data_IF_576007476958
#
_entry.id   IF_576007476958
#
_cell.length_a   1.000
_cell.length_b   1.000
_cell.length_c   1.000
_cell.angle_alpha   90.00
_cell.angle_beta   90.00
_cell.angle_gamma   90.00
#
_symmetry.space_group_name_H-M   'P 1'
#
loop_
_entity.id
_entity.type
_entity.pdbx_description
1 polymer ?
#
# COMPACT_ATOMS: atom_id res chain seq x y z
N UNK A 1 21.24 -20.25 12.72
CA UNK A 1 20.35 -20.30 11.12
C UNK A 1 20.56 -21.73 10.31
N UNK A 2 21.60 -22.17 10.43
CA UNK A 2 21.54 -23.06 9.46
C UNK A 2 20.45 -24.39 9.96
N UNK A 3 20.39 -24.94 10.89
CA UNK A 3 19.46 -25.71 11.51
C UNK A 3 17.63 -24.90 11.47
N UNK A 4 17.82 -23.29 11.41
CA UNK A 4 16.38 -23.08 10.90
C UNK A 4 15.87 -23.03 9.75
N UNK A 5 16.82 -22.93 8.83
CA UNK A 5 16.96 -22.87 7.75
C UNK A 5 16.51 -24.52 6.79
N UNK A 6 17.09 -25.43 7.33
CA UNK A 6 16.26 -26.91 7.36
C UNK A 6 15.23 -26.83 7.79
N UNK A 7 14.54 -26.65 8.60
CA UNK A 7 13.64 -26.85 8.98
C UNK A 7 12.01 -25.80 7.97
N UNK A 8 12.51 -24.83 7.93
CA UNK A 8 12.21 -24.19 6.53
C UNK A 8 11.76 -24.94 5.59
N UNK A 9 12.54 -25.26 4.83
CA UNK A 9 12.57 -25.97 3.37
C UNK A 9 11.31 -27.19 3.63
N UNK A 10 11.67 -28.13 4.92
CA UNK A 10 10.49 -29.39 4.88
C UNK A 10 9.07 -28.80 4.51
N UNK A 11 8.89 -27.63 5.06
CA UNK A 11 7.53 -26.94 5.47
C UNK A 11 6.68 -26.74 4.62
N UNK A 12 6.80 -27.42 3.69
CA UNK A 12 5.80 -27.62 2.55
C UNK A 12 4.37 -28.51 1.94
N UNK A 13 4.68 -29.67 3.10
CA UNK A 13 3.65 -30.73 2.13
C UNK A 13 2.18 -31.27 2.94
N UNK A 14 1.65 -30.12 3.89
CA UNK A 14 -0.29 -30.57 4.36
C UNK A 14 -0.87 -29.10 3.88
N UNK A 15 -1.80 -29.20 3.09
CA UNK A 15 -2.29 -28.16 2.96
C UNK A 15 -3.22 -27.27 3.77
N UNK A 16 -3.49 -27.95 5.32
CA UNK A 16 -4.16 -27.02 6.02
C UNK A 16 -3.67 -26.81 7.16
N UNK A 17 -2.54 -28.05 7.58
CA UNK A 17 -1.82 -27.68 8.67
C UNK A 17 -0.37 -26.26 8.33
N UNK A 18 -0.05 -27.46 7.23
CA UNK A 18 0.84 -25.91 6.23
C UNK A 18 0.06 -24.52 6.33
N UNK A 19 -1.07 -24.66 6.31
CA UNK A 19 -1.34 -23.35 6.47
C UNK A 19 -1.54 -22.24 7.46
N UNK A 20 -1.59 -23.19 8.59
CA UNK A 20 -2.05 -22.51 10.14
C UNK A 20 -0.68 -22.41 10.06
N UNK A 21 0.41 -23.15 10.07
CA UNK A 21 1.61 -23.14 10.99
C UNK A 21 2.65 -22.08 9.73
N UNK A 22 2.21 -21.58 8.28
CA UNK A 22 3.00 -20.99 7.76
C UNK A 22 2.66 -19.27 8.18
N UNK A 23 1.30 -19.33 8.28
CA UNK A 23 0.80 -17.80 8.46
C UNK A 23 1.53 -17.52 10.43
N UNK A 24 1.77 -18.30 11.27
CA UNK A 24 2.05 -18.19 12.23
C UNK A 24 3.43 -17.85 12.23
N UNK A 25 4.32 -18.82 11.26
CA UNK A 25 6.04 -18.27 11.17
C UNK A 25 6.09 -16.96 10.40
N UNK A 26 4.85 -16.71 9.38
CA UNK A 26 5.31 -15.27 8.40
C UNK A 26 5.22 -14.05 9.32
N UNK A 27 3.71 -14.46 11.18
CA UNK A 27 3.78 -13.24 11.61
C UNK A 27 4.46 -13.24 12.90
N UNK A 28 5.27 -14.42 13.24
CA UNK A 28 6.03 -14.36 14.85
C UNK A 28 7.29 -14.75 14.36
N UNK A 29 7.57 -14.94 13.91
CA UNK A 29 9.79 -15.05 13.38
C UNK A 29 9.86 -13.95 12.01
N UNK A 30 8.79 -13.19 11.36
CA UNK A 30 8.76 -12.02 10.50
C UNK A 30 9.99 -12.16 9.96
N UNK A 31 11.14 -11.45 10.26
CA UNK A 31 12.62 -11.75 9.70
C UNK A 31 12.97 -12.66 9.17
N UNK A 32 12.85 -13.60 9.91
CA UNK A 32 14.02 -14.98 9.29
C UNK A 32 13.24 -15.48 8.15
N UNK A 33 11.62 -15.21 8.28
CA UNK A 33 11.12 -15.87 7.18
C UNK A 33 11.16 -14.88 6.01
N UNK A 34 11.66 -13.52 6.22
CA UNK A 34 11.73 -13.12 5.47
C UNK A 34 12.68 -12.72 4.67
N UNK A 35 14.06 -12.86 5.32
CA UNK A 35 15.36 -13.07 5.26
C UNK A 35 15.16 -14.35 3.84
N UNK A 36 14.65 -15.16 4.21
CA UNK A 36 14.65 -16.81 3.19
C UNK A 36 14.04 -16.15 2.18
N UNK A 37 12.96 -15.52 2.21
CA UNK A 37 11.87 -15.43 0.88
C UNK A 37 12.90 -14.23 0.11
N UNK A 38 13.29 -12.99 0.24
CA UNK A 38 14.12 -12.01 0.20
C UNK A 38 15.61 -12.70 -0.67
N UNK A 39 16.38 -13.73 -0.31
CA UNK A 39 17.01 -14.22 -0.73
C UNK A 39 16.62 -15.17 -2.08
N UNK A 40 15.80 -16.10 -1.88
CA UNK A 40 15.46 -16.94 -3.02
C UNK A 40 14.46 -16.04 -4.13
N UNK A 41 13.98 -14.93 -3.70
CA UNK A 41 12.70 -14.28 -4.87
C UNK A 41 12.83 -12.49 -5.10
N UNK A 42 13.40 -12.17 -4.77
CA UNK A 42 13.62 -10.31 -4.98
C UNK A 42 15.23 -9.68 -4.71
N UNK A 43 15.30 -9.14 -5.76
CA UNK A 43 16.62 -9.18 -6.61
C UNK A 43 17.09 -7.50 -6.37
N UNK A 44 18.12 -7.27 -6.28
CA UNK A 44 18.73 -5.55 -6.37
C UNK A 44 18.40 -4.78 -7.38
N UNK A 45 17.94 -5.22 -8.54
CA UNK A 45 17.32 -4.85 -10.01
C UNK A 45 15.89 -4.30 -9.28
N UNK A 46 15.28 -4.87 -9.03
CA UNK A 46 13.76 -5.09 -8.16
C UNK A 46 13.49 -3.55 -7.42
N UNK A 47 14.72 -3.82 -5.94
CA UNK A 47 15.17 -3.42 -5.25
C UNK A 47 15.01 -1.65 -5.74
N UNK A 48 16.17 -1.54 -6.81
CA UNK A 48 16.56 -0.22 -7.62
C UNK A 48 15.25 0.38 -7.86
N UNK A 49 14.70 -0.57 -8.91
CA UNK A 49 13.73 0.12 -10.14
C UNK A 49 12.22 0.48 -9.35
N UNK A 50 11.82 -0.16 -7.76
CA UNK A 50 10.71 0.25 -7.32
C UNK A 50 11.61 1.65 -6.26
N UNK A 51 12.74 1.62 -6.11
CA UNK A 51 12.82 2.76 -5.10
C UNK A 51 12.88 3.80 -6.00
N UNK A 52 13.27 4.31 -7.16
CA UNK A 52 13.02 4.84 -7.99
C UNK A 52 11.63 5.45 -8.76
N UNK A 53 10.51 4.60 -8.55
CA UNK A 53 9.72 4.56 -8.63
C UNK A 53 8.87 5.35 -7.31
N UNK A 54 9.36 4.87 -6.31
CA UNK A 54 8.77 5.45 -5.26
C UNK A 54 8.98 6.89 -5.06
N UNK A 55 10.53 7.25 -5.69
CA UNK A 55 10.51 8.53 -5.51
C UNK A 55 10.18 9.83 -6.84
N UNK A 56 9.58 8.83 -7.92
CA UNK A 56 9.18 9.36 -8.73
C UNK A 56 7.33 9.57 -8.39
N UNK A 57 7.19 8.97 -7.93
CA UNK A 57 5.99 9.23 -7.16
C UNK A 57 5.70 10.17 -6.07
N UNK A 58 6.56 10.26 -5.39
CA UNK A 58 6.78 11.26 -4.07
C UNK A 58 6.76 12.78 -5.21
N UNK A 59 7.24 13.23 -6.18
CA UNK A 59 7.76 14.16 -6.67
C UNK A 59 6.22 14.26 -7.58
N UNK A 60 6.22 13.40 -8.30
CA UNK A 60 4.04 13.77 -8.60
C UNK A 60 3.08 14.04 -7.94
N UNK A 61 2.95 13.75 -6.54
CA UNK A 61 2.32 14.23 -5.47
C UNK A 61 2.69 15.75 -5.26
N UNK A 62 4.15 16.05 -4.99
CA UNK A 62 4.53 17.30 -4.87
C UNK A 62 4.28 18.05 -5.87
N UNK A 63 4.08 17.67 -6.87
CA UNK A 63 3.61 18.33 -8.57
C UNK A 63 2.25 18.89 -8.14
N UNK A 64 1.16 17.81 -7.66
CA UNK A 64 -0.13 17.95 -7.46
C UNK A 64 -0.56 18.90 -6.77
N UNK A 65 0.02 18.89 -5.47
CA UNK A 65 0.01 19.87 -4.20
C UNK A 65 0.35 21.07 -4.31
N UNK A 66 1.42 21.45 -5.56
CA UNK A 66 1.64 22.38 -5.81
C UNK A 66 0.25 23.19 -6.89
N UNK A 67 -0.43 22.60 -7.75
CA UNK A 67 -1.39 22.98 -8.99
C UNK A 67 -2.90 22.63 -7.82
N UNK A 68 -2.94 22.48 -6.87
CA UNK A 68 -4.28 22.54 -5.89
C UNK A 68 -4.60 23.89 -5.67
N UNK A 69 -5.73 24.06 -6.15
CA UNK A 69 -6.75 25.58 -6.08
C UNK A 69 -7.18 25.75 -4.81
N UNK A 70 -7.48 24.94 -4.29
CA UNK A 70 -8.29 24.82 -2.85
C UNK A 70 -7.64 24.72 -1.58
N UNK A 71 -6.36 24.71 -1.62
CA UNK A 71 -5.46 24.92 -0.43
C UNK A 71 -4.41 26.17 -0.60
N UNK A 72 -4.36 27.04 0.49
CA UNK A 72 -3.86 27.67 0.63
C UNK A 72 -1.98 27.52 0.10
N UNK A 73 -1.23 28.69 0.35
CA UNK A 73 0.46 28.30 -0.08
C UNK A 73 1.12 27.86 1.17
N UNK A 74 0.52 28.47 2.27
CA UNK A 74 1.14 28.67 3.85
C UNK A 74 0.83 26.64 4.33
N UNK A 75 -0.29 26.64 3.65
CA UNK A 75 -0.54 24.80 4.22
C UNK A 75 -0.09 24.07 2.56
N UNK A 76 -0.04 24.27 1.53
CA UNK A 76 0.90 24.10 0.50
C UNK A 76 1.88 23.51 1.08
N UNK A 77 3.18 24.78 1.67
CA UNK A 77 4.33 24.10 1.55
C UNK A 77 4.65 23.65 3.13
N UNK A 78 3.63 23.32 4.14
CA UNK A 78 3.44 21.88 4.83
C UNK A 78 2.93 21.09 4.45
N UNK A 79 2.40 20.80 3.60
CA UNK A 79 2.03 19.57 3.01
C UNK A 79 3.47 18.77 1.89
N UNK A 80 3.91 19.74 1.42
CA UNK A 80 4.99 19.66 0.56
C UNK A 80 6.75 19.20 1.55
N UNK A 81 6.66 20.04 3.13
CA UNK A 81 7.64 19.62 4.63
C UNK A 81 7.09 18.27 4.28
N UNK A 82 5.82 18.00 4.69
CA UNK A 82 5.55 16.22 4.79
C UNK A 82 5.92 15.11 4.36
N UNK A 83 5.41 15.31 2.59
CA UNK A 83 6.26 14.62 1.97
C UNK A 83 7.26 14.49 1.88
N UNK A 84 8.06 15.01 1.89
CA UNK A 84 9.74 15.13 1.74
C UNK A 84 10.76 14.56 2.97
N UNK A 85 9.89 14.95 4.24
CA UNK A 85 10.29 14.34 5.47
C UNK A 85 9.49 12.53 5.76
N UNK A 86 8.93 12.10 4.62
CA UNK A 86 8.26 10.98 4.43
C UNK A 86 9.26 9.87 4.25
N UNK A 87 9.53 8.78 5.14
CA UNK A 87 10.47 7.99 5.69
C UNK A 87 10.57 6.34 3.99
N UNK A 88 10.86 5.96 3.79
CA UNK A 88 10.65 5.07 2.89
C UNK A 88 11.15 3.89 2.95
N UNK A 89 10.50 2.75 3.21
CA UNK A 89 11.19 1.43 3.59
C UNK A 89 10.27 0.65 2.73
N UNK A 90 11.83 -0.22 1.55
CA UNK A 90 11.60 -1.02 0.54
C UNK A 90 12.23 -2.21 0.03
N UNK A 91 10.92 -3.19 0.44
CA UNK A 91 11.45 -4.70 -0.17
C UNK A 91 11.92 -5.33 1.31
N UNK A 92 12.93 -4.63 2.03
CA UNK A 92 13.30 -5.63 3.54
C UNK A 92 14.15 -4.74 4.17
N UNK A 93 14.11 -4.79 5.55
CA UNK A 93 15.25 -3.94 6.55
C UNK A 93 16.69 -4.66 6.34
N UNK A 94 17.53 -3.83 6.08
CA UNK A 94 19.00 -4.31 5.61
C UNK A 94 19.77 -5.28 6.76
N UNK A 95 19.60 -5.10 8.24
CA UNK A 95 19.70 -6.06 9.06
C UNK A 95 19.77 -7.43 8.76
N UNK A 96 18.38 -7.72 8.07
CA UNK A 96 17.82 -9.33 8.00
C UNK A 96 19.34 -9.42 6.77
N UNK A 97 20.16 -8.69 6.02
CA UNK A 97 20.90 -9.30 5.48
C UNK A 97 21.93 -10.00 5.89
N UNK A 98 22.34 -9.34 7.12
CA UNK A 98 23.64 -10.00 7.85
C UNK A 98 23.38 -10.58 9.07
N UNK A 99 23.85 -11.92 9.08
CA UNK A 99 23.68 -12.71 9.48
C UNK A 99 23.85 -12.75 11.15
N UNK A 100 24.57 -11.98 11.38
CA UNK A 100 25.38 -11.83 13.02
C UNK A 100 24.04 -10.76 13.47
N UNK A 101 23.87 -9.46 12.52
CA UNK A 101 22.53 -8.59 13.31
C UNK A 101 21.26 -9.34 13.43
N UNK A 102 20.64 -10.35 12.50
CA UNK A 102 19.86 -11.45 12.47
C UNK A 102 19.78 -12.22 13.38
N UNK A 103 20.86 -12.69 14.13
CA UNK A 103 20.54 -14.04 15.06
C UNK A 103 20.78 -12.57 16.29
N UNK A 104 21.76 -11.42 16.31
CA UNK A 104 21.09 -10.57 17.61
C UNK A 104 19.45 -10.42 17.79
N UNK A 105 18.72 -9.89 17.10
CA UNK A 105 17.53 -10.17 16.63
C UNK A 105 16.83 -11.12 17.44
N UNK A 106 17.42 -12.51 17.46
CA UNK A 106 16.77 -13.57 17.90
C UNK A 106 17.08 -13.84 19.13
N UNK A 107 18.11 -13.07 19.50
CA UNK A 107 19.07 -13.48 20.85
C UNK A 107 18.38 -13.73 22.54
N UNK A 108 17.30 -12.85 22.27
CA UNK A 108 16.62 -13.53 23.23
C UNK A 108 15.52 -14.97 23.35
N UNK A 109 15.27 -15.00 22.23
CA UNK A 109 14.13 -16.40 22.23
C UNK A 109 15.11 -17.79 21.94
N UNK A 110 14.03 -18.10 22.92
CA UNK A 110 15.07 -19.37 24.08
C UNK A 110 15.77 -20.23 23.15
N UNK A 111 16.89 -21.14 23.10
CA UNK A 111 17.66 -21.72 22.59
C UNK A 111 17.09 -22.70 22.63
N UNK A 112 16.03 -23.24 23.38
CA UNK A 112 15.41 -24.63 23.60
C UNK A 112 14.56 -24.91 22.87
N UNK A 113 14.37 -24.55 21.80
CA UNK A 113 13.05 -25.27 20.58
C UNK A 113 13.74 -26.82 19.78
N UNK A 114 13.14 -27.42 20.63
CA UNK A 114 13.82 -28.91 19.57
C UNK A 114 12.48 -29.06 18.61
N UNK A 115 12.99 -29.67 17.27
CA UNK A 115 12.53 -29.74 16.23
C UNK A 115 11.19 -30.90 16.17
N UNK A 116 11.00 -31.61 17.24
CA UNK A 116 10.05 -31.82 17.72
C UNK A 116 9.04 -31.41 19.09
N UNK A 117 9.30 -30.44 19.54
CA UNK A 117 8.18 -29.46 20.61
C UNK A 117 6.86 -29.61 19.90
N UNK A 118 6.17 -30.12 20.55
CA UNK A 118 4.26 -29.46 20.92
C UNK A 118 4.69 -28.33 20.10
N UNK A 119 3.68 -27.85 19.11
CA UNK A 119 3.66 -26.54 18.81
C UNK A 119 3.15 -25.09 20.33
N UNK A 120 2.35 -25.99 20.76
CA UNK A 120 1.99 -25.33 21.74
C UNK A 120 3.15 -24.85 22.71
N UNK A 121 4.16 -25.22 23.20
CA UNK A 121 5.54 -25.19 23.37
C UNK A 121 5.80 -23.93 22.96
N UNK A 122 6.20 -24.42 21.65
CA UNK A 122 6.94 -23.23 20.52
C UNK A 122 6.15 -21.79 20.20
N UNK A 123 4.79 -21.86 20.54
CA UNK A 123 4.23 -20.82 20.52
C UNK A 123 4.21 -20.11 21.99
N UNK A 124 4.26 -20.95 23.03
CA UNK A 124 4.85 -19.85 24.19
C UNK A 124 6.22 -19.53 24.09
N UNK A 125 7.00 -19.79 24.24
CA UNK A 125 8.36 -19.25 23.79
C UNK A 125 8.37 -18.81 22.54
N UNK A 126 7.67 -18.14 22.00
CA UNK A 126 7.36 -17.27 20.81
C UNK A 126 6.68 -15.72 21.42
N UNK A 127 5.51 -16.25 21.87
CA UNK A 127 4.91 -15.17 22.72
C UNK A 127 5.88 -14.31 23.85
N UNK A 128 6.49 -15.26 24.56
CA UNK A 128 7.46 -14.97 25.59
C UNK A 128 8.57 -13.61 25.00
N UNK A 129 9.07 -14.24 24.21
CA UNK A 129 9.73 -13.46 23.22
C UNK A 129 10.01 -12.37 22.51
N UNK A 130 8.10 -12.12 21.99
CA UNK A 130 8.03 -11.31 21.88
C UNK A 130 7.37 -10.36 22.55
N UNK A 131 6.97 -10.03 23.86
CA UNK A 131 6.54 -9.53 25.17
C UNK A 131 8.29 -9.07 25.42
N UNK A 132 9.15 -9.87 25.44
CA UNK A 132 10.13 -9.01 26.00
C UNK A 132 10.76 -8.40 25.24
N UNK A 133 10.84 -7.88 23.77
CA UNK A 133 11.36 -7.16 22.78
C UNK A 133 10.29 -6.18 22.83
N UNK A 134 9.33 -6.31 23.54
CA UNK A 134 8.33 -4.95 23.24
C UNK A 134 8.54 -4.50 24.31
N UNK A 135 8.55 -5.00 25.69
CA UNK A 135 9.39 -4.50 27.37
C UNK A 135 10.89 -3.98 26.37
N UNK A 136 11.75 -4.28 26.04
CA UNK A 136 12.69 -3.84 26.13
C UNK A 136 12.48 -2.83 25.49
N UNK A 137 11.42 -2.37 24.09
CA UNK A 137 11.49 -1.44 23.35
C UNK A 137 11.02 -0.01 24.14
N UNK A 138 10.55 -0.33 25.31
CA UNK A 138 9.86 0.63 26.46
C UNK A 138 11.53 2.17 27.11
N UNK A 139 12.34 1.34 26.96
CA UNK A 139 13.37 2.28 27.41
C UNK A 139 14.50 2.98 26.24
N UNK A 140 13.64 2.52 24.58
CA UNK A 140 14.34 3.25 23.69
C UNK A 140 13.52 4.16 23.27
N UNK A 141 14.62 5.37 22.40
CA UNK A 141 14.19 6.29 21.74
C UNK A 141 13.34 5.75 20.15
N UNK A 142 11.95 6.10 20.34
CA UNK A 142 10.80 5.78 19.51
C UNK A 142 11.49 5.82 17.89
N UNK A 143 11.48 4.56 17.53
CA UNK A 143 12.54 4.63 15.71
C UNK A 143 11.15 4.52 14.92
N UNK A 144 11.40 5.51 14.38
CA UNK A 144 10.48 6.16 13.10
C UNK A 144 11.13 5.29 11.68
N UNK A 145 12.43 5.31 11.73
CA UNK A 145 12.82 4.21 10.45
C UNK A 145 12.08 2.56 10.61
N UNK A 146 11.65 2.10 11.57
CA UNK A 146 11.55 0.52 11.84
C UNK A 146 10.53 -0.09 10.12
N UNK A 147 10.89 -1.08 9.96
CA UNK A 147 10.26 -1.39 8.84
C UNK A 147 8.85 -1.89 9.38
N UNK A 148 8.57 -2.50 10.76
CA UNK A 148 7.30 -2.91 11.52
C UNK A 148 6.74 -3.57 10.88
N UNK A 149 7.36 -4.84 10.31
CA UNK A 149 6.72 -6.19 9.62
C UNK A 149 7.29 -6.94 8.55
N UNK A 150 6.85 -7.91 8.16
CA UNK A 150 7.31 -9.26 7.66
C UNK A 150 7.83 -8.86 6.19
N UNK A 151 8.87 -8.86 5.60
CA UNK A 151 9.17 -8.77 4.35
C UNK A 151 8.71 -9.69 3.38
N UNK A 152 7.83 -10.81 3.61
CA UNK A 152 7.76 -11.79 2.74
C UNK A 152 6.02 -11.74 2.87
N UNK A 153 5.70 -10.56 3.50
CA UNK A 153 3.92 -10.29 3.75
C UNK A 153 3.27 -9.76 1.92
N UNK A 154 2.26 -10.28 1.11
CA UNK A 154 1.63 -9.35 0.80
C UNK A 154 1.19 -7.89 1.00
N UNK A 155 1.39 -7.34 1.33
CA UNK A 155 0.67 -6.04 1.66
C UNK A 155 1.47 -5.06 1.45
N UNK A 156 1.41 -3.15 1.46
CA UNK A 156 1.61 -2.43 2.00
C UNK A 156 1.12 -1.25 3.13
N UNK A 157 1.63 -0.70 3.98
CA UNK A 157 1.42 0.44 4.67
C UNK A 157 2.06 1.92 5.11
N UNK A 158 1.22 2.65 5.14
CA UNK A 158 1.82 4.13 5.50
C UNK A 158 1.34 4.11 7.61
N UNK A 159 2.45 4.69 8.16
CA UNK A 159 2.35 4.92 9.41
C UNK A 159 2.62 6.73 10.08
N UNK A 160 1.26 6.89 10.14
CA UNK A 160 1.11 8.33 11.10
C UNK A 160 2.18 8.87 11.65
N UNK A 161 2.58 8.25 13.05
CA UNK A 161 3.76 8.36 14.09
C UNK A 161 4.79 8.99 13.42
N UNK A 162 5.54 7.70 12.34
CA UNK A 162 7.02 7.60 11.79
C UNK A 162 7.09 8.61 10.11
N UNK A 163 5.95 8.60 9.59
CA UNK A 163 5.76 9.27 8.28
C UNK A 163 6.32 8.71 7.61
N UNK A 164 6.10 7.38 7.85
CA UNK A 164 6.72 6.27 6.84
C UNK A 164 6.06 5.59 5.78
N UNK A 165 6.28 4.86 4.68
CA UNK A 165 5.87 3.91 3.59
C UNK A 165 6.84 3.33 3.34
N UNK A 166 6.00 1.49 3.42
CA UNK A 166 6.46 0.51 3.30
C UNK A 166 6.02 -0.39 2.53
N UNK A 167 6.78 -0.40 1.75
CA UNK A 167 6.52 -1.99 0.51
C UNK A 167 7.72 -3.18 1.12
N UNK A 168 6.79 -4.01 1.38
CA UNK A 168 7.34 -5.66 1.37
C UNK A 168 7.68 -6.12 0.23
N UNK A 169 9.15 -6.63 0.26
CA UNK A 169 9.37 -7.84 -0.90
C UNK A 169 8.31 -8.55 -1.80
N UNK A 170 7.45 -9.02 -0.77
CA UNK A 170 6.30 -9.58 -1.01
C UNK A 170 5.31 -9.10 -1.63
N UNK A 171 5.18 -7.56 -1.67
CA UNK A 171 4.31 -6.84 -2.94
C UNK A 171 4.51 -6.67 -4.02
N UNK A 172 5.69 -6.88 -4.16
CA UNK A 172 6.95 -6.34 -5.33
C UNK A 172 7.14 -7.28 -6.18
N UNK A 173 5.75 -8.26 -6.84
CA UNK A 173 6.50 -9.11 -7.66
C UNK A 173 5.11 -9.29 -8.88
N UNK A 174 4.65 -9.95 -9.65
CA UNK A 174 3.38 -10.04 -10.13
C UNK A 174 2.41 -9.96 -9.76
N UNK A 175 0.87 -9.77 -9.69
CA UNK A 175 0.66 -9.11 -10.82
C UNK A 175 1.20 -7.34 -10.37
N UNK A 176 1.70 -7.24 -9.50
CA UNK A 176 2.06 -5.46 -8.80
C UNK A 176 3.23 -4.99 -9.50
N UNK A 177 4.32 -5.89 -9.75
CA UNK A 177 5.32 -5.21 -9.95
C UNK A 177 6.49 -6.58 -10.95
N UNK A 178 6.87 -6.23 -12.10
CA UNK A 178 7.94 -6.97 -12.75
C UNK A 178 9.08 -5.75 -13.65
N UNK A 179 9.90 -5.75 -13.52
CA UNK A 179 11.44 -5.09 -13.65
C UNK A 179 11.73 -5.60 -15.77
N UNK A 180 10.78 -6.16 -15.91
CA UNK A 180 10.14 -6.77 -17.10
C UNK A 180 9.71 -6.52 -17.84
N UNK A 181 8.25 -5.79 -17.31
CA UNK A 181 7.21 -5.57 -17.99
C UNK A 181 7.35 -4.01 -18.12
N UNK A 182 6.39 -3.28 -19.39
CA UNK A 182 6.16 -2.24 -19.67
C UNK A 182 5.86 -1.47 -18.26
N UNK A 183 6.73 -0.05 -18.38
CA UNK A 183 6.32 0.63 -17.49
C UNK A 183 4.51 1.36 -17.01
N UNK A 184 3.80 1.18 -18.15
CA UNK A 184 2.63 1.54 -17.85
C UNK A 184 1.63 0.35 -16.84
N UNK A 185 2.00 -0.65 -16.76
CA UNK A 185 2.21 -1.60 -15.87
C UNK A 185 1.76 -1.60 -14.80
N UNK A 186 3.07 -1.39 -14.46
CA UNK A 186 4.08 -1.07 -13.21
C UNK A 186 3.23 0.34 -12.25
N UNK A 187 3.26 1.23 -13.06
CA UNK A 187 2.57 2.56 -12.26
C UNK A 187 1.08 2.44 -12.34
N UNK A 188 0.70 1.67 -13.18
CA UNK A 188 -0.97 1.07 -12.76
C UNK A 188 -1.35 0.03 -11.77
N UNK A 189 -0.61 -0.69 -11.36
CA UNK A 189 -0.48 -1.47 -10.41
C UNK A 189 0.45 -1.21 -8.99
N UNK A 190 1.69 -1.30 -9.27
CA UNK A 190 2.44 -0.99 -7.85
C UNK A 190 2.44 0.33 -7.80
N UNK A 191 2.75 1.43 -8.82
CA UNK A 191 2.83 2.95 -8.77
C UNK A 191 1.11 3.11 -7.71
N UNK A 192 -0.29 2.57 -8.35
CA UNK A 192 -0.88 2.89 -7.87
C UNK A 192 -1.33 3.05 -6.26
N UNK A 193 -0.62 1.46 -5.77
CA UNK A 193 -0.40 1.36 -4.20
C UNK A 193 0.29 1.63 -3.83
N UNK A 194 1.84 2.58 -4.48
CA UNK A 194 2.79 3.41 -3.63
C UNK A 194 2.41 4.63 -3.68
N UNK A 195 1.44 5.36 -4.46
CA UNK A 195 0.66 6.77 -4.74
C UNK A 195 -0.66 6.63 -3.25
N UNK A 196 -1.29 5.26 -3.13
CA UNK A 196 -1.85 4.94 -2.12
C UNK A 196 -1.46 5.74 -1.09
N UNK A 197 -0.48 4.58 -0.28
CA UNK A 197 0.45 4.85 0.44
C UNK A 197 1.19 5.96 0.98
N UNK A 198 1.18 7.10 0.09
CA UNK A 198 1.81 8.28 0.38
C UNK A 198 0.43 9.48 0.62
N UNK A 199 -0.69 9.09 0.10
CA UNK A 199 -1.75 9.74 0.26
C UNK A 199 -2.37 9.69 1.58
N UNK A 200 -2.36 8.46 2.16
CA UNK A 200 -2.22 8.03 3.64
C UNK A 200 -1.84 9.15 4.71
N UNK A 201 -0.48 9.95 4.26
CA UNK A 201 0.06 11.01 4.91
C UNK A 201 -0.62 12.38 4.47
N UNK A 202 -2.48 12.33 4.06
CA UNK A 202 -3.00 13.42 3.65
C UNK A 202 -4.55 12.87 4.05
N UNK A 203 -4.70 11.88 4.33
CA UNK A 203 -6.06 11.51 4.02
C UNK A 203 -6.86 11.59 5.15
N UNK A 204 -8.22 11.47 5.86
CA UNK A 204 -8.79 12.02 6.82
C UNK A 204 -7.83 12.15 8.05
N UNK A 205 -7.55 11.07 8.66
CA UNK A 205 -6.54 10.53 9.55
C UNK A 205 -5.19 11.08 9.58
N UNK A 206 -4.50 10.78 8.48
CA UNK A 206 -3.12 11.56 8.21
C UNK A 206 -2.77 13.05 8.49
N UNK A 207 -4.06 13.53 7.93
CA UNK A 207 -3.66 15.16 7.40
C UNK A 207 -3.97 15.50 9.05
N UNK A 208 -4.46 14.76 10.21
CA UNK A 208 -3.63 15.27 11.62
C UNK A 208 -2.42 15.30 12.07
N UNK A 209 -1.72 14.66 11.25
CA UNK A 209 -0.31 14.20 11.69
C UNK A 209 0.90 15.29 11.12
N UNK A 210 1.49 16.21 11.64
CA UNK A 210 2.67 16.92 10.99
C UNK A 210 3.68 15.82 10.26
N UNK A 211 4.68 16.53 9.30
CA UNK A 211 6.24 15.71 8.96
C UNK A 211 6.90 15.24 10.02
N UNK A 212 6.87 15.77 11.31
CA UNK A 212 7.10 14.85 12.65
C UNK A 212 6.58 13.80 13.22
N UNK A 213 4.94 13.62 12.62
CA UNK A 213 4.43 12.41 12.24
C UNK A 213 3.94 12.86 14.38
N UNK A 214 3.73 13.87 14.56
CA UNK A 214 3.25 14.44 16.04
C UNK A 214 2.01 14.89 15.50
N UNK A 215 0.90 14.70 16.54
CA UNK A 215 -0.79 15.37 16.73
C UNK A 215 -0.77 16.79 16.63
N UNK A 216 -0.99 17.51 15.24
CA UNK A 216 -0.94 19.01 15.20
C UNK A 216 -1.74 19.65 14.63
N UNK A 217 -2.50 20.20 14.37
CA UNK A 217 -3.12 21.02 13.63
C UNK A 217 -1.92 21.97 12.63
N UNK A 218 -2.04 21.95 11.47
CA UNK A 218 -0.83 22.43 10.66
C UNK A 218 -1.72 22.97 9.66
N UNK A 219 -3.00 23.25 9.53
CA UNK A 219 -4.01 23.54 8.33
C UNK A 219 -4.29 25.45 8.39
N UNK A 220 -4.70 25.76 7.70
CA UNK A 220 -5.57 27.03 7.90
C UNK A 220 -6.83 26.53 8.05
N UNK A 221 -7.62 27.33 8.89
CA UNK A 221 -9.11 27.10 8.47
C UNK A 221 -9.76 27.44 7.35
N UNK A 222 -9.34 27.85 6.26
CA UNK A 222 -9.93 27.76 4.98
C UNK A 222 -9.11 26.64 4.18
N UNK A 223 -8.52 26.12 4.66
CA UNK A 223 -7.68 24.51 4.12
C UNK A 223 -8.77 23.50 4.37
N UNK A 224 -8.69 23.74 6.03
CA UNK A 224 -9.28 22.23 6.55
C UNK A 224 -10.80 22.31 5.74
N UNK A 225 -11.76 23.64 5.88
CA UNK A 225 -12.67 23.63 5.48
C UNK A 225 -13.08 23.36 4.29
N UNK A 226 -12.05 23.66 3.17
CA UNK A 226 -12.15 23.24 1.62
C UNK A 226 -11.91 21.26 1.59
N UNK A 227 -11.07 20.83 2.77
CA UNK A 227 -10.67 19.58 2.64
C UNK A 227 -11.96 18.98 2.98
N UNK A 228 -12.53 19.40 4.41
CA UNK A 228 -13.86 18.80 4.70
C UNK A 228 -14.84 19.10 3.73
N UNK A 229 -15.10 19.63 2.65
CA UNK A 229 -16.04 19.76 1.65
C UNK A 229 -15.87 18.73 0.50
N UNK A 230 -14.37 18.56 0.35
CA UNK A 230 -13.56 17.84 -0.73
C UNK A 230 -14.02 16.21 -0.26
N UNK A 231 -14.03 15.90 0.82
CA UNK A 231 -13.67 14.30 1.30
C UNK A 231 -15.39 14.57 1.43
N UNK A 232 -16.27 15.12 1.92
CA UNK A 232 -18.00 15.25 2.08
C UNK A 232 -18.29 14.52 0.43
N UNK A 233 -17.97 15.25 -0.86
CA UNK A 233 -18.15 14.69 -2.60
C UNK A 233 -17.99 13.09 -2.01
N UNK A 234 -16.46 12.66 -1.74
CA UNK A 234 -16.44 10.88 -1.57
C UNK A 234 -17.22 10.31 -0.60
N UNK A 235 -17.49 10.81 0.47
CA UNK A 235 -18.31 10.01 1.54
C UNK A 235 -19.65 9.60 0.29
N UNK A 236 -20.40 10.81 0.12
CA UNK A 236 -21.45 10.77 -0.67
C UNK A 236 -21.62 9.51 -1.93
N UNK A 237 -20.63 10.03 -2.53
CA UNK A 237 -20.32 9.01 -3.56
C UNK A 237 -20.22 7.37 -3.40
N UNK A 238 -19.32 7.50 -2.15
CA UNK A 238 -19.67 5.74 -1.90
C UNK A 238 -20.57 5.17 -1.52
N UNK A 239 -21.15 6.07 -1.09
CA UNK A 239 -22.70 5.95 -0.18
C UNK A 239 -23.69 5.40 -0.82
N UNK A 240 -23.65 5.55 -2.33
CA UNK A 240 -24.43 5.36 -3.20
C UNK A 240 -24.23 3.84 -3.69
N UNK A 241 -22.94 2.92 -3.37
CA UNK A 241 -22.78 2.06 -4.04
C UNK A 241 -23.43 0.53 -3.09
N UNK A 242 -24.13 0.03 -3.65
CA UNK A 242 -25.01 -0.52 -2.90
C UNK A 242 -24.91 -2.07 -3.67
N UNK A 243 -24.96 -3.35 -2.80
CA UNK A 243 -25.64 -4.74 -3.33
C UNK A 243 -27.20 -4.76 -3.04
N UNK A 244 -27.83 -4.66 -4.42
CA UNK A 244 -29.69 -5.02 -3.75
C UNK A 244 -29.66 -6.30 -3.20
N UNK A 245 -28.75 -7.18 -3.64
CA UNK A 245 -29.22 -8.50 -2.87
C UNK A 245 -28.88 -8.65 -1.69
N UNK A 246 -27.90 -7.90 -1.14
CA UNK A 246 -28.09 -7.90 0.61
C UNK A 246 -28.30 -7.03 1.32
N UNK A 247 -29.37 -5.73 0.45
CA UNK A 247 -29.74 -4.81 1.05
C UNK A 247 -28.91 -3.86 2.33
N UNK A 248 -27.59 -3.82 1.12
CA UNK A 248 -26.61 -3.35 2.18
C UNK A 248 -25.97 -2.47 1.59
N UNK A 249 -25.11 -1.15 1.27
CA UNK A 249 -24.45 -0.30 0.98
C UNK A 249 -23.46 0.08 1.51
N UNK A 250 -22.48 0.21 0.46
CA UNK A 250 -20.86 1.01 1.09
C UNK A 250 -20.76 2.24 2.36
N UNK A 251 -20.12 2.32 3.54
CA UNK A 251 -20.28 3.01 4.37
C UNK A 251 -19.33 3.96 3.98
N UNK A 252 -19.76 5.43 3.37
CA UNK A 252 -18.48 6.34 3.02
C UNK A 252 -17.88 6.99 3.34
N UNK A 253 -18.22 7.54 4.75
CA UNK A 253 -17.78 7.35 5.99
C UNK A 253 -16.68 6.74 6.52
N UNK A 254 -16.77 5.35 6.82
CA UNK A 254 -15.96 4.12 7.20
C UNK A 254 -14.76 3.86 6.10
N UNK A 255 -15.45 4.33 5.11
CA UNK A 255 -14.26 3.88 3.78
C UNK A 255 -13.60 4.78 3.23
N UNK A 256 -13.78 5.95 3.76
CA UNK A 256 -13.08 7.38 3.35
C UNK A 256 -11.74 7.77 3.20
N UNK A 257 -10.92 7.19 4.12
CA UNK A 257 -9.54 7.48 4.17
C UNK A 257 -9.00 6.37 2.85
N UNK A 258 -9.46 5.48 2.85
CA UNK A 258 -9.21 4.53 1.48
C UNK A 258 -9.37 4.84 0.28
N UNK A 259 -10.55 5.60 0.05
CA UNK A 259 -11.17 6.09 -1.24
C UNK A 259 -10.82 7.29 -1.16
N UNK A 260 -9.73 8.36 -0.50
CA UNK A 260 -9.19 9.54 -0.27
C UNK A 260 -7.49 8.77 -1.28
N UNK A 261 -7.07 7.70 -0.41
CA UNK A 261 -6.15 6.80 -0.54
C UNK A 261 -5.91 6.15 -2.23
N UNK A 262 -7.27 5.59 -2.64
CA UNK A 262 -7.25 5.09 -3.76
C UNK A 262 -7.39 6.32 -4.98
N UNK A 263 -8.22 7.32 -4.80
CA UNK A 263 -8.37 8.54 -5.89
C UNK A 263 -6.99 9.12 -5.94
N UNK A 264 -6.24 10.02 -4.73
CA UNK A 264 -4.74 9.94 -5.10
C UNK A 264 -3.83 9.47 -5.59
N UNK A 265 -4.01 7.81 -5.31
CA UNK A 265 -2.84 7.33 -5.54
C UNK A 265 -2.91 6.87 -6.82
N UNK A 266 -4.26 6.34 -7.62
CA UNK A 266 -4.47 6.31 -8.74
C UNK A 266 -3.74 7.80 -10.05
N UNK A 267 -4.39 9.18 -9.40
CA UNK A 267 -3.76 10.17 -9.97
C UNK A 267 -2.52 10.00 -10.20
N UNK A 268 -1.98 9.82 -9.19
CA UNK A 268 -0.12 10.27 -8.69
C UNK A 268 0.78 9.54 -9.56
N UNK A 269 0.20 7.73 -9.56
CA UNK A 269 0.58 7.11 -10.38
C UNK A 269 0.71 7.22 -12.13
N UNK A 270 -0.62 8.07 -12.26
CA UNK A 270 -0.73 8.60 -14.11
C UNK A 270 -0.18 9.63 -14.18
N UNK A 271 0.37 10.19 -13.15
CA UNK A 271 1.14 11.74 -13.59
C UNK A 271 2.20 11.32 -13.64
N UNK A 272 2.95 10.17 -12.80
CA UNK A 272 4.00 9.93 -12.52
C UNK A 272 4.68 9.75 -14.04
N UNK A 273 3.61 8.38 -14.57
CA UNK A 273 3.73 7.54 -15.74
C UNK A 273 3.74 8.60 -17.28
N UNK A 274 2.97 9.79 -17.07
CA UNK A 274 2.70 10.75 -18.13
C UNK A 274 4.46 11.23 -18.15
N UNK A 275 4.85 11.73 -16.56
CA UNK A 275 6.35 12.40 -17.10
C UNK A 275 7.67 11.21 -17.02
N UNK A 276 7.38 9.85 -16.79
CA UNK A 276 8.37 8.80 -17.28
C UNK A 276 7.95 9.07 -19.00
N UNK A 277 6.95 8.67 -20.02
CA UNK A 277 6.49 8.94 -21.22
C UNK A 277 7.57 10.20 -21.58
N UNK A 278 7.10 11.50 -21.31
CA UNK A 278 7.74 12.58 -21.71
C UNK A 278 9.18 12.75 -21.27
N UNK A 279 9.76 11.31 -20.67
CA UNK A 279 11.48 11.66 -20.64
C UNK A 279 12.12 10.48 -21.64
N UNK A 280 11.35 9.70 -21.92
CA UNK A 280 11.27 8.65 -22.35
C UNK A 280 11.00 7.90 -23.69
N UNK A 281 9.90 8.76 -23.97
CA UNK A 281 9.14 8.25 -25.04
C UNK A 281 8.08 7.78 -25.05
N UNK A 282 7.46 7.09 -25.88
CA UNK A 282 5.73 6.42 -25.87
C UNK A 282 6.67 4.66 -25.73
N UNK A 283 5.89 3.82 -24.83
CA UNK A 283 6.37 2.29 -24.86
C UNK A 283 5.68 2.22 -25.81
N UNK A 284 6.53 0.48 -26.25
CA UNK A 284 5.77 0.11 -27.60
C UNK A 284 4.47 -0.57 -27.42
N UNK A 285 3.49 -1.10 -27.69
CA UNK A 285 1.91 -1.67 -27.92
C UNK A 285 2.52 -3.08 -27.52
N UNK A 286 1.83 -3.77 -26.81
CA UNK A 286 1.62 -4.88 -26.29
C UNK A 286 0.80 -5.38 -27.72
N UNK A 287 2.02 -6.84 -28.23
CA UNK A 287 1.31 -7.35 -29.70
C UNK A 287 0.15 -7.62 -29.24
N UNK A 288 -0.90 -9.02 -28.39
CA UNK A 288 -1.77 -9.77 -27.91
C UNK A 288 -2.74 -8.38 -27.63
N UNK A 289 -2.59 -7.63 -26.93
CA UNK A 289 -3.79 -6.07 -26.82
C UNK A 289 -3.10 -4.97 -27.59
N UNK A 290 -3.04 -4.93 -29.18
CA UNK A 290 -2.53 -3.71 -29.97
C UNK A 290 -3.38 -3.03 -30.02
N UNK A 291 -4.79 -3.40 -29.79
CA UNK A 291 -5.68 -2.29 -29.79
C UNK A 291 -6.12 -1.53 -28.71
N UNK A 292 -5.42 -1.71 -27.95
CA UNK A 292 -5.28 -0.81 -26.48
C UNK A 292 -3.98 0.19 -26.55
N UNK A 293 -4.26 1.15 -26.15
CA UNK A 293 -2.96 2.27 -26.22
C UNK A 293 -2.10 1.95 -24.31
N UNK A 294 -1.35 2.02 -24.29
CA UNK A 294 -0.79 2.48 -23.25
C UNK A 294 -1.08 2.77 -21.89
N UNK A 295 -1.31 3.89 -22.11
CA UNK A 295 -2.86 4.48 -21.40
C UNK A 295 -3.94 3.95 -20.70
N UNK A 296 -4.38 3.23 -21.79
CA UNK A 296 -5.45 2.26 -22.13
C UNK A 296 -4.97 0.62 -20.83
N UNK A 297 -3.83 0.42 -21.57
CA UNK A 297 -3.04 -0.61 -20.78
C UNK A 297 -2.62 -0.25 -19.20
N UNK A 298 -2.49 1.21 -18.62
CA UNK A 298 -1.94 1.49 -17.16
C UNK A 298 -3.50 1.52 -16.36
N UNK A 299 -4.46 1.39 -17.04
CA UNK A 299 -5.87 1.87 -16.33
C UNK A 299 -5.95 0.23 -15.86
N UNK A 300 -5.94 -0.43 -17.08
CA UNK A 300 -6.00 -2.05 -17.00
C UNK A 300 -5.80 -2.47 -16.27
N UNK A 301 -4.33 -2.34 -15.93
CA UNK A 301 -3.52 -3.16 -15.30
C UNK A 301 -3.53 -2.35 -13.87
N UNK A 302 -4.36 -1.29 -13.33
CA UNK A 302 -4.82 -0.66 -12.26
C UNK A 302 -6.03 -1.52 -11.85
N UNK A 303 -6.83 -1.77 -12.80
CA UNK A 303 -8.25 -3.02 -12.54
C UNK A 303 -7.96 -4.09 -12.20
N UNK A 304 -6.61 -4.44 -13.11
CA UNK A 304 -6.87 -6.14 -12.73
C UNK A 304 -6.30 -7.04 -11.59
N UNK A 305 -5.76 -5.87 -10.57
CA UNK A 305 -5.16 -6.22 -9.32
C UNK A 305 -5.88 -6.92 -8.36
N UNK A 306 -7.44 -6.22 -8.72
CA UNK A 306 -8.62 -5.53 -7.80
C UNK A 306 -9.40 -7.23 -8.18
N UNK A 307 -9.00 -7.78 -9.16
CA UNK A 307 -9.73 -8.95 -9.68
C UNK A 307 -10.55 -9.96 -8.80
N UNK A 308 -11.41 -9.91 -7.94
CA UNK A 308 -11.86 -11.14 -7.14
C UNK A 308 -13.55 -11.30 -6.50
N UNK A 309 -13.92 -11.78 -5.72
CA UNK A 309 -15.27 -12.12 -5.83
C UNK A 309 -15.68 -12.33 -4.39
N UNK A 310 -16.52 -12.28 -3.53
CA UNK A 310 -17.22 -12.86 -2.02
C UNK A 310 -18.03 -13.08 -1.89
N UNK A 311 -18.21 -14.03 -0.99
CA UNK A 311 -19.28 -14.94 -0.40
C UNK A 311 -20.21 -13.80 -0.22
N UNK A 312 -21.31 -13.91 -0.14
CA UNK A 312 -22.32 -13.16 0.41
C UNK A 312 -22.03 -12.87 2.20
N UNK A 313 -22.11 -14.04 2.69
CA UNK A 313 -21.49 -13.28 4.30
C UNK A 313 -20.56 -12.85 4.65
N UNK A 314 -19.83 -13.02 3.71
CA UNK A 314 -18.37 -12.04 3.82
C UNK A 314 -18.30 -10.80 3.41
N UNK A 315 -19.02 -11.03 2.68
CA UNK A 315 -19.76 -8.82 1.83
C UNK A 315 -20.31 -8.43 2.97
N UNK A 316 -21.43 -8.92 3.19
CA UNK A 316 -21.94 -8.52 4.64
C UNK A 316 -21.21 -7.73 5.67
N UNK A 317 -20.19 -8.83 6.04
CA UNK A 317 -19.47 -8.20 6.94
C UNK A 317 -18.21 -7.24 6.95
N UNK A 318 -18.13 -7.42 5.62
CA UNK A 318 -16.43 -6.10 4.78
C UNK A 318 -17.54 -4.83 4.85
N UNK A 319 -18.85 -5.26 4.66
CA UNK A 319 -19.40 -3.74 3.93
C UNK A 319 -20.02 -3.19 5.64
N UNK A 320 -19.51 -4.02 6.93
CA UNK A 320 -20.29 -3.52 8.50
C UNK A 320 -18.81 -3.43 9.14
N UNK A 321 -17.39 -3.78 8.89
CA UNK A 321 -16.51 -3.89 9.35
C UNK A 321 -15.26 -3.13 9.18
N UNK A 322 -15.21 -3.33 7.26
CA UNK A 322 -14.29 -3.19 6.83
C UNK A 322 -13.82 -1.75 6.34
N UNK A 323 -13.00 -0.77 6.38
CA UNK A 323 -12.37 0.59 5.79
C UNK A 323 -12.18 0.63 4.88
N UNK A 324 -11.83 -0.74 3.72
CA UNK A 324 -11.64 -1.16 2.54
C UNK A 324 -13.11 -0.88 1.48
N UNK A 325 -13.48 0.02 1.02
CA UNK A 325 -14.77 -0.34 -0.09
C UNK A 325 -14.62 -1.86 -0.60
N UNK A 326 -15.36 -2.52 -1.06
CA UNK A 326 -15.42 -4.10 -2.10
C UNK A 326 -14.42 -3.41 -3.29
N UNK A 327 -13.74 -4.42 -3.43
CA UNK A 327 -13.02 -4.34 -5.00
C UNK A 327 -13.29 -3.02 -6.26
N UNK A 328 -14.55 -3.92 -6.15
CA UNK A 328 -15.49 -3.47 -7.78
C UNK A 328 -15.49 -1.86 -7.62
N UNK A 329 -15.75 -1.13 -6.29
CA UNK A 329 -16.42 -0.08 -5.87
C UNK A 329 -14.51 0.89 -5.87
N UNK A 330 -13.60 0.30 -5.28
CA UNK A 330 -12.02 0.69 -5.62
C UNK A 330 -12.31 0.93 -6.70
N UNK A 331 -12.29 0.05 -8.01
CA UNK A 331 -12.02 0.37 -9.41
C UNK A 331 -12.82 1.34 -9.74
N UNK A 332 -14.31 1.05 -9.78
CA UNK A 332 -15.07 2.16 -10.17
C UNK A 332 -14.96 3.40 -9.73
N UNK A 333 -15.03 3.68 -8.43
CA UNK A 333 -15.46 5.14 -7.68
C UNK A 333 -14.05 5.52 -8.08
N UNK A 334 -13.03 5.18 -8.46
CA UNK A 334 -11.39 5.91 -8.90
C UNK A 334 -11.64 6.32 -10.16
N UNK A 335 -11.88 4.99 -10.71
CA UNK A 335 -12.09 5.06 -12.36
C UNK A 335 -13.12 6.39 -13.10
N UNK A 336 -14.38 6.56 -12.24
CA UNK A 336 -15.24 7.77 -12.03
C UNK A 336 -14.80 9.50 -11.80
N UNK A 337 -13.85 8.97 -11.23
CA UNK A 337 -13.09 10.66 -10.65
C UNK A 337 -11.82 11.00 -11.45
N UNK A 338 -11.50 9.91 -12.55
CA UNK A 338 -10.61 10.20 -13.16
C UNK A 338 -10.76 11.04 -14.40
N UNK A 339 -10.63 12.31 -15.24
CA UNK A 339 -10.43 12.71 -15.78
C UNK A 339 -9.91 11.98 -17.17
N UNK A 340 -8.55 11.53 -17.00
CA UNK A 340 -7.67 10.68 -17.58
C UNK A 340 -8.00 9.56 -18.29
N UNK A 341 -8.52 8.80 -17.09
CA UNK A 341 -9.37 7.60 -17.70
C UNK A 341 -10.66 7.37 -18.77
N UNK A 342 -11.64 8.81 -18.25
CA UNK A 342 -12.74 8.89 -19.31
C UNK A 342 -11.84 9.22 -20.98
N UNK A 343 -10.95 10.21 -20.78
CA UNK A 343 -9.75 10.64 -21.93
C UNK A 343 -9.35 9.34 -23.03
N UNK A 344 -8.81 8.11 -21.76
CA UNK A 344 -8.16 7.36 -22.94
C UNK A 344 -8.95 6.30 -23.06
N UNK A 345 -10.50 6.33 -22.27
CA UNK A 345 -10.96 5.10 -23.08
C UNK A 345 -12.19 6.15 -23.51
N UNK A 346 -12.10 7.04 -24.30
CA UNK A 346 -13.21 7.93 -24.97
C UNK A 346 -14.76 7.99 -24.38
N UNK A 347 -14.70 7.72 -23.48
CA UNK A 347 -16.36 7.76 -22.49
C UNK A 347 -16.75 8.78 -22.64
N UNK A 348 -17.90 9.00 -22.92
CA UNK A 348 -19.36 9.81 -23.20
C UNK A 348 -18.77 10.60 -21.69
N UNK A 349 -19.24 12.14 -21.24
CA UNK A 349 -19.97 12.55 -20.59
C UNK A 349 -21.50 11.86 -19.91
N UNK A 350 -21.46 11.99 -18.57
CA UNK A 350 -23.06 11.25 -18.40
C UNK A 350 -22.96 9.88 -18.17
N UNK A 351 -21.91 9.10 -18.86
CA UNK A 351 -22.30 7.90 -18.86
C UNK A 351 -21.47 6.84 -17.81
N UNK A 352 -21.74 5.91 -17.39
CA UNK A 352 -21.63 5.57 -15.81
C UNK A 352 -20.15 5.60 -15.13
N UNK A 353 -18.99 5.83 -16.24
CA UNK A 353 -17.52 5.93 -15.98
C UNK A 353 -17.02 7.17 -16.16
N UNK A 354 -18.25 7.84 -16.78
CA UNK A 354 -17.52 9.44 -17.07
C UNK A 354 -18.82 10.55 -16.42
N UNK A 355 -19.26 10.50 -15.18
CA UNK A 355 -20.16 11.42 -14.80
C UNK A 355 -19.88 12.60 -14.57
N UNK A 356 -20.79 13.91 -14.47
CA UNK A 356 -20.15 15.29 -15.01
C UNK A 356 -19.64 15.95 -13.31
N UNK A 357 -19.69 14.74 -12.35
CA UNK A 357 -19.56 15.77 -10.97
C UNK A 357 -18.74 14.38 -10.79
N UNK A 358 -17.21 14.77 -10.15
CA UNK A 358 -16.25 14.02 -9.61
C UNK A 358 -15.69 14.49 -9.15
N UNK A 359 -15.25 13.77 -7.91
CA UNK A 359 -14.53 14.16 -6.53
C UNK A 359 -13.37 14.32 -6.80
N UNK A 360 -12.69 15.00 -6.26
CA UNK A 360 -10.70 14.85 -6.17
C UNK A 360 -10.32 15.79 -4.71
N UNK A 361 -9.34 14.99 -4.57
CA UNK A 361 -9.03 15.54 -3.04
C UNK A 361 -7.56 16.22 -3.80
N UNK A 362 -7.12 15.25 -3.87
CA UNK A 362 -5.39 15.47 -4.09
C UNK A 362 -4.99 15.21 -5.48
#
# INVERSE_FOLDING_TARGET
LQKLLGIVNNFFESVFLVFTQRKYALLFIAYAVGRVFVDSYFTAIAKNDVTSMVDQLLNAFKKLVKELQWMDEATKTRALEKAENMWKNIGYPDFIKDNALLDKYYNLLSPEIKENEPFYRVNSVVQEWMMSLQMNDLTKPFNRKSFGGSPAIVNAWYSNLKNSITFPAGILQFPFFDATYPKAVNYGAIGSVIGHEITHGFDDQGSQYNASGDLQNWWSESSALHFDKKTQCMKEQYDHYCYPQLNKCVQGDTTLGENIADNGGLKEAFTAYQTYVAEHGEELRLPSLAEYSMDQIFFISFASFWCGSYKDNFLRNLLSTNEHAPNEFRVKGVVQNSKEFAEAFNCPLGSPMNPEHKCTVW
#
